data_IF_792973879065
#
_entry.id   IF_792973879065
#
_cell.length_a   1.000
_cell.length_b   1.000
_cell.length_c   1.000
_cell.angle_alpha   90.00
_cell.angle_beta   90.00
_cell.angle_gamma   90.00
#
_symmetry.space_group_name_H-M   'P 1'
#
loop_
_entity.id
_entity.type
_entity.pdbx_description
1 polymer ?
#
# COMPACT_ATOMS: atom_id res chain seq x y z
N UNK A 1 -13.66 -24.82 3.17
CA UNK A 1 -13.27 -24.47 4.93
C UNK A 1 -11.95 -24.41 5.39
N UNK A 2 -11.07 -25.34 4.64
CA UNK A 2 -9.90 -25.13 5.04
C UNK A 2 -8.64 -23.98 5.33
N UNK A 3 -8.64 -23.02 4.35
CA UNK A 3 -8.05 -22.06 4.56
C UNK A 3 -8.68 -20.79 5.85
N UNK A 4 -9.59 -20.94 6.13
CA UNK A 4 -10.85 -20.47 7.64
C UNK A 4 -9.88 -20.92 8.77
N UNK A 5 -9.97 -22.36 9.06
CA UNK A 5 -9.25 -23.50 9.68
C UNK A 5 -7.74 -23.57 9.94
N UNK A 6 -7.39 -23.46 9.16
CA UNK A 6 -5.87 -24.11 8.56
C UNK A 6 -4.98 -22.77 7.84
N UNK A 7 -5.31 -22.11 7.11
CA UNK A 7 -4.62 -21.09 6.44
C UNK A 7 -3.38 -20.63 7.15
N UNK A 8 -2.21 -19.96 6.70
CA UNK A 8 -1.58 -19.33 7.34
C UNK A 8 -2.15 -17.86 7.27
N UNK A 9 -1.45 -17.22 8.54
CA UNK A 9 -2.09 -15.88 8.83
C UNK A 9 -1.38 -15.06 7.58
N UNK A 10 -2.26 -14.10 7.64
CA UNK A 10 -1.16 -12.60 6.06
C UNK A 10 -0.97 -12.05 6.48
N UNK A 11 0.30 -11.76 5.50
CA UNK A 11 1.24 -10.50 5.82
C UNK A 11 0.35 -9.26 5.51
N UNK A 12 1.37 -7.81 5.54
CA UNK A 12 0.54 -6.93 5.21
C UNK A 12 0.90 -6.68 3.55
N UNK A 13 0.01 -6.12 2.80
CA UNK A 13 0.00 -6.10 1.60
C UNK A 13 0.56 -6.95 0.64
N UNK A 14 0.08 -8.26 0.86
CA UNK A 14 0.68 -9.61 -0.09
C UNK A 14 0.78 -8.97 -1.43
N UNK A 15 -0.01 -8.90 -2.34
CA UNK A 15 -0.43 -8.47 -3.35
C UNK A 15 0.59 -7.18 -4.01
N UNK A 16 1.15 -6.62 -3.60
CA UNK A 16 2.03 -5.16 -3.28
C UNK A 16 1.29 -3.94 -4.28
N UNK A 17 -0.59 -4.04 -3.73
CA UNK A 17 -1.29 -2.94 -4.27
C UNK A 17 -0.21 -1.71 -3.70
N UNK A 18 -1.00 -0.55 -4.43
CA UNK A 18 -0.61 0.64 -4.18
C UNK A 18 -1.72 1.45 -3.20
N UNK A 19 -2.84 0.86 -3.30
CA UNK A 19 -4.25 1.71 -2.66
C UNK A 19 -3.80 1.64 -1.34
N UNK A 20 -4.42 2.73 -0.70
CA UNK A 20 -4.55 3.10 0.67
C UNK A 20 -4.99 1.94 1.49
N UNK A 21 -5.90 1.29 1.62
CA UNK A 21 -6.37 0.09 2.11
C UNK A 21 -5.50 -0.77 2.45
N UNK A 22 -4.66 -1.16 1.80
CA UNK A 22 -3.48 -1.74 1.73
C UNK A 22 -2.64 -1.18 3.04
N UNK A 23 -2.44 -0.18 3.53
CA UNK A 23 -1.77 0.17 4.58
C UNK A 23 -2.90 0.11 5.96
N UNK A 24 -3.84 0.29 6.37
CA UNK A 24 -4.87 -0.02 7.31
C UNK A 24 -4.53 -1.51 8.08
N UNK A 25 -3.86 -1.47 8.93
CA UNK A 25 -3.55 -2.53 10.06
C UNK A 25 -4.43 -4.04 9.99
N UNK A 26 -3.98 -5.15 10.12
CA UNK A 26 -4.86 -6.10 10.36
C UNK A 26 -4.81 -6.61 11.52
N UNK A 27 -6.08 -5.83 11.90
CA UNK A 27 -6.38 -5.92 13.49
C UNK A 27 -8.18 -5.38 13.73
N UNK A 28 -8.05 -5.90 14.89
CA UNK A 28 -9.80 -6.17 14.87
C UNK A 28 -10.15 -4.86 15.98
N UNK A 29 -10.26 -3.37 15.09
CA UNK A 29 -11.09 -2.60 15.84
C UNK A 29 -12.30 -1.76 15.12
N UNK A 30 -12.33 -0.89 15.15
CA UNK A 30 -13.86 0.37 15.09
C UNK A 30 -12.97 1.65 14.38
N UNK A 31 -12.75 1.80 13.06
CA UNK A 31 -11.75 2.58 12.18
C UNK A 31 -11.19 1.83 10.86
N UNK A 32 -9.93 2.74 10.14
CA UNK A 32 -9.87 1.88 9.02
C UNK A 32 -8.25 1.98 9.59
N UNK A 33 -7.70 3.45 10.36
CA UNK A 33 -6.65 3.23 10.30
C UNK A 33 -6.71 4.23 12.08
N UNK A 34 -5.27 3.46 12.63
CA UNK A 34 -4.66 4.22 13.73
C UNK A 34 -4.02 5.60 13.96
N UNK A 35 -4.76 6.50 15.03
CA UNK A 35 -3.90 7.65 14.32
C UNK A 35 -3.92 9.09 13.54
N UNK A 36 -3.09 8.82 12.56
CA UNK A 36 -3.12 9.92 11.53
C UNK A 36 -3.55 9.34 10.32
N UNK A 37 -4.44 10.16 9.70
CA UNK A 37 -4.80 9.66 8.25
C UNK A 37 -3.96 9.31 7.14
N UNK A 38 -3.47 8.49 6.80
CA UNK A 38 -2.53 8.39 5.31
C UNK A 38 -2.92 9.47 4.31
N UNK A 39 -1.92 10.16 3.99
CA UNK A 39 -2.05 11.43 2.92
C UNK A 39 -1.29 10.37 1.59
N UNK A 40 -2.48 10.54 0.27
CA UNK A 40 -1.60 10.29 -1.10
C UNK A 40 -1.25 11.57 -1.56
N UNK A 41 -0.10 10.90 -2.16
CA UNK A 41 1.05 11.53 -2.60
C UNK A 41 1.70 11.39 -3.95
N UNK A 42 0.55 10.51 -4.53
CA UNK A 42 0.84 9.77 -6.38
C UNK A 42 -0.26 8.87 -6.30
N UNK A 43 -0.15 8.48 -8.00
CA UNK A 43 -1.52 7.45 -8.58
C UNK A 43 -1.35 6.07 -8.11
N UNK A 44 -2.62 5.69 -7.92
CA UNK A 44 -2.85 4.50 -7.20
C UNK A 44 -2.32 3.56 -8.47
N UNK A 45 -1.82 3.59 -10.04
CA UNK A 45 -1.22 2.73 -10.64
C UNK A 45 0.46 3.09 -10.82
N UNK A 46 0.60 3.70 -10.22
CA UNK A 46 2.23 3.88 -10.18
C UNK A 46 3.24 2.54 -9.55
N UNK A 47 3.11 1.52 -10.79
CA UNK A 47 3.79 0.31 -10.56
C UNK A 47 4.94 0.64 -11.92
N UNK A 48 5.73 0.40 -11.61
CA UNK A 48 7.79 0.06 -12.56
C UNK A 48 7.64 1.01 -12.63
N UNK A 49 7.83 2.24 -11.77
CA UNK A 49 8.20 3.97 -12.07
C UNK A 49 10.10 3.30 -12.11
N UNK A 50 10.48 4.17 -13.74
CA UNK A 50 12.15 4.46 -13.83
C UNK A 50 12.24 4.60 -12.54
N UNK A 51 13.34 4.33 -11.99
CA UNK A 51 14.33 4.65 -10.63
C UNK A 51 13.44 4.46 -9.75
N UNK A 52 12.82 3.67 -8.99
CA UNK A 52 12.04 2.95 -7.96
C UNK A 52 12.59 1.85 -7.92
N UNK A 53 13.49 1.29 -6.53
CA UNK A 53 13.68 0.06 -6.07
C UNK A 53 12.97 -1.01 -6.40
N UNK A 54 11.54 -0.68 -5.96
CA UNK A 54 10.39 -1.87 -6.06
C UNK A 54 9.90 -1.58 -7.73
N UNK A 55 8.83 -2.30 -7.44
CA UNK A 55 7.86 -2.70 -8.64
C UNK A 55 6.81 -1.94 -8.56
N UNK A 56 6.22 -1.36 -7.22
CA UNK A 56 5.72 -0.71 -6.58
C UNK A 56 5.70 0.12 -5.99
N UNK A 57 5.00 0.97 -5.78
CA UNK A 57 5.00 1.97 -4.76
C UNK A 57 3.53 2.64 -3.95
N UNK A 58 3.39 2.46 -2.85
CA UNK A 58 2.36 3.13 -2.37
C UNK A 58 1.94 4.02 -2.37
N UNK A 59 0.75 4.30 -2.11
CA UNK A 59 0.21 6.12 -2.23
C UNK A 59 0.31 6.73 -1.33
N UNK A 60 0.88 6.25 -0.18
CA UNK A 60 0.99 7.16 1.22
C UNK A 60 2.61 7.70 1.34
N UNK A 61 3.21 7.05 0.47
CA UNK A 61 5.01 6.96 -0.02
C UNK A 61 4.94 8.71 -0.49
N UNK A 62 6.05 9.08 -0.06
CA UNK A 62 6.34 10.89 -0.28
C UNK A 62 6.86 10.39 -2.09
N UNK A 63 7.14 11.72 -3.14
CA UNK A 63 8.06 11.22 -4.14
C UNK A 63 9.07 11.84 -3.54
N UNK A 64 10.38 11.02 -4.01
CA UNK A 64 11.73 11.31 -3.60
C UNK A 64 12.02 12.42 -4.57
N UNK A 65 13.05 13.07 -3.87
CA UNK A 65 13.50 14.42 -4.65
C UNK A 65 14.20 14.70 -6.22
N UNK A 66 13.31 14.81 -6.78
CA UNK A 66 14.11 14.62 -8.46
C UNK A 66 13.00 13.81 -9.49
N UNK A 67 12.09 12.99 -8.33
CA UNK A 67 11.02 12.31 -8.99
C UNK A 67 9.63 12.83 -9.44
N UNK A 68 9.68 12.75 -10.79
CA UNK A 68 8.32 13.49 -11.78
C UNK A 68 7.07 12.84 -11.59
N UNK A 69 6.23 13.53 -11.12
CA UNK A 69 4.81 12.61 -11.04
C UNK A 69 4.29 12.41 -12.49
N UNK A 70 4.50 11.09 -13.05
CA UNK A 70 4.02 11.32 -14.28
C UNK A 70 2.20 10.95 -14.47
N UNK A 71 1.46 11.51 -15.11
CA UNK A 71 0.23 11.76 -14.92
C UNK A 71 0.29 10.12 -15.95
N UNK A 72 -0.36 9.10 -15.64
CA UNK A 72 -1.21 8.41 -16.10
C UNK A 72 -2.48 8.17 -16.64
#
# INVERSE_FOLDING_TARGET
IHSMFYGKPTEQNPWRSNTLEWTAPIAHFHGNWEGEIPHVHRWAYDYSKPGQEEDFVPQHIPLKEGEEELQH
#
